data_IF_821929448330
#
_entry.id   IF_821929448330
#
_cell.length_a   1.000
_cell.length_b   1.000
_cell.length_c   1.000
_cell.angle_alpha   90.00
_cell.angle_beta   90.00
_cell.angle_gamma   90.00
#
_symmetry.space_group_name_H-M   'P 1'
#
loop_
_entity.id
_entity.type
_entity.pdbx_description
1 polymer ?
#
# COMPACT_ATOMS: atom_id res chain seq x y z
N UNK A 1 0.42 -22.37 21.64
CA UNK A 1 0.03 -21.73 20.60
C UNK A 1 0.28 -22.78 19.55
N UNK A 2 -0.16 -23.66 18.51
CA UNK A 2 -0.08 -24.43 17.62
C UNK A 2 1.44 -23.60 16.62
N UNK A 3 2.55 -24.08 16.46
CA UNK A 3 3.83 -23.47 15.71
C UNK A 3 3.42 -23.02 14.17
N UNK A 4 1.95 -23.11 13.81
CA UNK A 4 1.42 -23.15 12.48
C UNK A 4 0.91 -21.68 12.27
N UNK A 5 0.75 -20.94 12.94
CA UNK A 5 -0.15 -19.53 12.57
C UNK A 5 1.39 -18.93 12.06
N UNK A 6 2.17 -18.42 12.29
CA UNK A 6 3.33 -17.80 11.73
C UNK A 6 3.83 -17.95 10.35
N UNK A 7 3.81 -19.89 10.09
CA UNK A 7 3.83 -20.23 9.06
C UNK A 7 3.15 -19.71 7.45
N UNK A 8 1.88 -20.07 8.20
CA UNK A 8 0.44 -19.55 7.41
C UNK A 8 0.60 -17.86 7.14
N UNK A 9 1.16 -16.94 7.87
CA UNK A 9 1.17 -15.41 7.67
C UNK A 9 2.21 -15.06 6.82
N UNK A 10 3.74 -15.35 6.84
CA UNK A 10 4.63 -15.00 5.98
C UNK A 10 4.55 -15.59 4.28
N UNK A 11 3.88 -16.18 3.74
CA UNK A 11 3.28 -16.38 2.69
C UNK A 11 2.35 -14.96 1.99
N UNK A 12 0.82 -15.02 3.22
CA UNK A 12 0.05 -13.84 2.68
C UNK A 12 0.78 -12.36 2.88
N UNK A 13 1.70 -12.63 3.44
CA UNK A 13 2.38 -10.79 3.77
C UNK A 13 3.04 -10.71 2.85
N UNK A 14 4.03 -11.75 2.16
CA UNK A 14 5.26 -11.35 0.52
C UNK A 14 3.83 -10.98 -0.29
N UNK A 15 3.09 -12.04 -0.45
CA UNK A 15 2.02 -11.78 -1.38
C UNK A 15 1.49 -10.54 -1.28
N UNK A 16 0.97 -9.75 -0.24
CA UNK A 16 0.73 -8.35 -0.08
C UNK A 16 1.69 -7.38 -0.23
N UNK A 17 2.59 -7.36 0.35
CA UNK A 17 3.70 -6.52 -0.28
C UNK A 17 4.29 -6.34 -1.83
N UNK A 18 3.78 -7.39 -2.69
CA UNK A 18 4.24 -7.74 -3.73
C UNK A 18 3.36 -6.99 -4.81
N UNK A 19 1.68 -7.01 -4.15
CA UNK A 19 1.01 -6.47 -4.72
C UNK A 19 1.10 -4.96 -4.75
N UNK A 20 1.58 -4.43 -3.07
CA UNK A 20 1.89 -3.47 -2.87
C UNK A 20 2.87 -2.57 -3.98
N UNK A 21 4.00 -3.49 -4.40
CA UNK A 21 5.04 -3.21 -5.24
C UNK A 21 4.80 -2.80 -6.47
N UNK A 22 3.91 -4.05 -7.23
CA UNK A 22 2.80 -3.37 -8.70
C UNK A 22 2.51 -2.67 -8.53
N UNK A 23 1.20 -2.27 -7.63
CA UNK A 23 1.15 -1.03 -8.04
C UNK A 23 1.78 0.22 -7.49
N UNK A 24 2.72 0.04 -6.76
CA UNK A 24 3.88 1.61 -6.98
C UNK A 24 4.17 1.53 -8.64
N UNK A 25 4.77 0.27 -8.93
CA UNK A 25 5.11 -0.06 -10.17
C UNK A 25 4.65 0.46 -11.27
N UNK A 26 3.85 0.41 -11.55
CA UNK A 26 2.09 0.43 -12.38
C UNK A 26 1.90 2.37 -12.22
N UNK A 27 1.74 2.74 -11.18
CA UNK A 27 1.82 4.18 -11.03
C UNK A 27 2.91 5.24 -11.38
N UNK A 28 4.39 4.71 -11.09
CA UNK A 28 5.25 4.75 -11.72
C UNK A 28 5.41 4.71 -13.53
N UNK A 29 5.29 3.85 -14.02
CA UNK A 29 5.64 3.61 -15.20
C UNK A 29 3.99 4.95 -15.85
N UNK A 30 3.44 4.66 -15.40
CA UNK A 30 2.03 5.91 -15.87
C UNK A 30 2.77 7.24 -14.98
N UNK A 31 3.13 7.83 -14.49
CA UNK A 31 4.01 9.06 -14.18
C UNK A 31 4.96 9.73 -15.52
N UNK A 32 5.89 8.63 -15.71
CA UNK A 32 7.16 8.84 -16.68
C UNK A 32 6.69 8.36 -18.10
N UNK A 33 5.03 7.60 -18.05
CA UNK A 33 4.81 8.29 -19.39
C UNK A 33 4.05 9.05 -20.14
N UNK A 34 3.18 9.44 -19.24
CA UNK A 34 2.54 11.29 -19.41
C UNK A 34 4.04 12.28 -19.55
N UNK A 35 4.87 12.35 -18.59
CA UNK A 35 6.13 13.03 -18.41
C UNK A 35 6.70 13.37 -20.17
N UNK A 36 6.49 11.84 -20.81
CA UNK A 36 7.13 11.84 -22.22
C UNK A 36 6.08 12.53 -23.24
N UNK A 37 4.60 12.84 -22.31
CA UNK A 37 3.98 13.18 -23.91
C UNK A 37 3.83 14.74 -23.44
N UNK A 38 4.52 15.48 -22.66
CA UNK A 38 4.34 16.61 -22.30
C UNK A 38 4.77 17.70 -23.73
N UNK A 39 3.34 18.48 -23.75
CA UNK A 39 3.68 19.65 -24.77
C UNK A 39 2.91 20.85 -24.52
N UNK A 40 3.59 22.08 -25.34
CA UNK A 40 3.18 23.56 -24.82
C UNK A 40 1.20 23.57 -24.63
N UNK A 41 0.61 22.94 -25.10
CA UNK A 41 -0.76 22.99 -25.70
C UNK A 41 -0.96 22.05 -24.04
N UNK A 42 -0.76 20.89 -23.56
CA UNK A 42 -1.06 19.63 -22.37
C UNK A 42 -0.56 19.84 -21.63
N UNK A 43 0.18 20.81 -21.06
CA UNK A 43 1.14 21.09 -20.40
C UNK A 43 0.49 21.09 -19.01
N UNK A 44 -0.38 21.99 -19.12
CA UNK A 44 -1.39 22.08 -17.37
C UNK A 44 -1.91 20.97 -17.24
N UNK A 45 -3.02 20.38 -17.74
CA UNK A 45 -3.52 19.05 -17.70
C UNK A 45 -2.71 17.60 -17.36
N UNK A 46 -1.60 17.54 -18.18
CA UNK A 46 -0.82 16.38 -17.84
C UNK A 46 0.05 16.99 -16.36
N UNK A 47 0.04 18.34 -15.56
CA UNK A 47 0.96 18.72 -14.56
C UNK A 47 -0.34 18.36 -13.42
N UNK A 48 -1.57 18.44 -13.79
CA UNK A 48 -2.43 18.04 -12.93
C UNK A 48 -2.84 16.53 -12.71
N UNK A 49 -2.97 15.50 -13.41
CA UNK A 49 -2.77 14.23 -13.90
C UNK A 49 -1.54 13.83 -13.23
N UNK A 50 -0.26 14.55 -12.86
CA UNK A 50 1.07 14.09 -12.42
C UNK A 50 0.97 14.01 -10.70
N UNK A 51 0.38 15.36 -9.85
CA UNK A 51 0.11 15.72 -8.66
C UNK A 51 -1.01 14.69 -8.55
N UNK A 52 -2.11 14.10 -8.76
CA UNK A 52 -2.96 13.31 -8.58
C UNK A 52 -2.48 12.12 -8.35
N UNK A 53 -1.08 11.61 -9.52
CA UNK A 53 -0.65 10.38 -9.43
C UNK A 53 0.28 10.77 -8.15
N UNK A 54 1.11 11.84 -7.84
CA UNK A 54 1.97 11.37 -6.73
C UNK A 54 1.15 11.43 -5.53
N UNK A 55 0.01 11.92 -5.47
CA UNK A 55 -0.49 11.67 -4.17
C UNK A 55 -0.84 10.54 -3.99
N UNK A 56 -1.21 9.35 -4.80
CA UNK A 56 -1.44 8.35 -4.81
C UNK A 56 -0.12 7.45 -4.55
N UNK A 57 0.96 7.75 -5.09
CA UNK A 57 2.14 6.98 -5.12
C UNK A 57 2.59 6.85 -3.07
N UNK A 58 2.33 8.30 -2.52
CA UNK A 58 2.63 8.80 -1.28
C UNK A 58 1.88 7.89 -0.64
N UNK A 59 0.38 7.31 -1.28
CA UNK A 59 -0.74 6.58 -0.34
C UNK A 59 -0.21 5.18 -0.32
N UNK A 60 0.40 4.54 -0.95
CA UNK A 60 1.20 3.61 -1.50
C UNK A 60 2.43 3.36 -0.54
N UNK A 61 3.31 4.51 -0.32
CA UNK A 61 4.52 4.30 0.20
C UNK A 61 4.04 4.29 1.84
N UNK A 62 2.76 5.39 2.21
CA UNK A 62 2.52 4.69 3.69
C UNK A 62 1.96 4.00 3.95
N UNK A 63 0.72 3.14 3.11
CA UNK A 63 0.78 1.72 2.98
C UNK A 63 1.73 0.63 3.53
N UNK A 64 2.40 0.71 3.31
CA UNK A 64 3.80 -0.50 3.05
C UNK A 64 5.01 -0.01 4.02
N UNK A 65 5.13 1.32 4.46
CA UNK A 65 5.70 1.41 5.88
C UNK A 65 4.73 0.81 7.11
N UNK A 66 3.73 1.35 7.36
CA UNK A 66 2.64 1.13 7.95
C UNK A 66 2.60 -0.86 7.92
N UNK A 67 2.44 -1.53 6.86
CA UNK A 67 2.30 -3.09 6.97
C UNK A 67 3.83 -3.61 7.19
N UNK A 68 5.02 -3.23 6.61
CA UNK A 68 6.58 -3.47 7.26
C UNK A 68 6.42 -3.06 8.64
N UNK A 69 6.53 -2.05 9.55
CA UNK A 69 6.20 -1.85 10.88
C UNK A 69 5.14 -2.83 11.62
N UNK A 70 3.93 -3.09 10.52
CA UNK A 70 3.24 -4.25 11.77
C UNK A 70 4.04 -5.11 11.92
N UNK A 71 4.61 -6.12 10.51
CA UNK A 71 4.53 -6.83 10.41
C UNK A 71 6.75 -6.90 11.76
N UNK A 72 7.18 -6.39 11.54
CA UNK A 72 8.65 -6.30 12.66
C UNK A 72 8.00 -6.64 13.91
N UNK A 73 7.03 -5.49 14.56
CA UNK A 73 6.06 -5.56 15.57
C UNK A 73 5.95 -6.83 15.82
N UNK A 74 5.22 -7.77 15.03
CA UNK A 74 4.43 -9.04 15.05
C UNK A 74 5.74 -10.16 15.56
N UNK A 75 6.90 -10.16 14.61
CA UNK A 75 8.44 -10.64 14.71
C UNK A 75 8.47 -10.04 16.36
N UNK A 76 8.54 -9.47 16.66
CA UNK A 76 9.17 -8.30 18.31
C UNK A 76 7.98 -9.14 19.06
N UNK A 77 7.03 -9.09 19.39
CA UNK A 77 5.98 -9.90 19.70
C UNK A 77 6.32 -11.63 20.02
N UNK A 78 6.38 -12.20 18.67
CA UNK A 78 6.91 -13.60 19.13
C UNK A 78 8.18 -14.07 19.32
N UNK A 79 9.25 -13.11 19.54
CA UNK A 79 10.02 -13.35 20.16
C UNK A 79 10.17 -12.81 21.16
N UNK A 80 9.65 -11.97 22.36
CA UNK A 80 9.31 -11.75 23.69
C UNK A 80 8.05 -12.99 24.26
N UNK A 81 7.09 -13.26 23.22
CA UNK A 81 6.48 -14.55 24.17
C UNK A 81 7.75 -15.99 24.14
N UNK A 82 8.41 -16.15 23.06
CA UNK A 82 9.87 -17.06 23.32
C UNK A 82 10.72 -16.61 24.37
N UNK A 83 10.94 -15.31 25.19
CA UNK A 83 11.40 -15.14 26.01
C UNK A 83 10.04 -15.01 27.44
N UNK A 84 8.98 -16.05 27.53
CA UNK A 84 8.29 -16.25 28.50
C UNK A 84 7.87 -14.56 28.90
N UNK A 85 8.35 -13.77 28.62
CA UNK A 85 7.70 -12.38 28.53
C UNK A 85 6.07 -12.22 28.00
N UNK A 86 5.14 -12.72 28.48
CA UNK A 86 3.78 -13.02 27.45
C UNK A 86 2.56 -11.69 27.65
N UNK A 87 3.16 -11.23 28.81
CA UNK A 87 2.50 -9.78 28.84
C UNK A 87 2.89 -8.83 28.07
N UNK A 88 4.00 -8.17 27.57
CA UNK A 88 5.06 -7.49 26.90
C UNK A 88 4.78 -7.43 25.58
N UNK A 89 4.86 -9.13 24.83
CA UNK A 89 4.55 -9.67 23.56
C UNK A 89 2.95 -9.90 23.17
N UNK A 90 2.31 -10.00 24.35
CA UNK A 90 0.50 -9.85 23.87
C UNK A 90 0.17 -8.38 23.83
N UNK A 91 0.97 -7.18 24.45
CA UNK A 91 0.81 -5.27 23.68
C UNK A 91 1.07 -5.47 22.85
N UNK A 92 2.13 -5.96 22.70
CA UNK A 92 3.17 -5.72 21.00
C UNK A 92 2.38 -6.70 20.03
N UNK A 93 1.53 -7.36 20.37
CA UNK A 93 0.99 -7.76 18.73
C UNK A 93 -0.34 -7.31 18.36
N UNK A 94 -0.87 -6.64 19.71
CA UNK A 94 -1.94 -6.04 19.34
C UNK A 94 -1.71 -4.74 18.64
N UNK A 95 -1.04 -3.59 19.26
CA UNK A 95 -0.37 -2.98 18.68
C UNK A 95 -0.35 -3.11 16.99
N UNK A 96 0.39 -4.25 16.86
CA UNK A 96 0.97 -4.77 15.23
C UNK A 96 -0.34 -4.98 14.92
N UNK A 97 -1.35 -5.61 15.27
CA UNK A 97 -2.51 -5.55 14.38
C UNK A 97 -3.40 -4.43 14.05
N UNK A 98 -3.18 -3.62 15.11
CA UNK A 98 -4.11 -2.02 14.54
C UNK A 98 -3.31 -1.69 13.59
N UNK A 99 -1.66 -1.43 13.69
CA UNK A 99 -1.03 -1.05 12.70
C UNK A 99 -1.21 -1.36 11.13
N UNK A 100 -1.52 -2.93 10.94
CA UNK A 100 -1.88 -3.95 9.19
C UNK A 100 -3.44 -3.30 9.36
N UNK A 101 -4.34 -2.97 10.30
CA UNK A 101 -5.84 -2.88 9.94
C UNK A 101 -5.66 -1.25 9.49
N UNK A 102 -4.69 -0.22 10.00
CA UNK A 102 -4.62 1.14 9.11
C UNK A 102 -4.03 1.08 8.01
N UNK A 103 -2.87 -0.01 7.79
CA UNK A 103 -2.47 -0.30 6.55
C UNK A 103 -3.08 -0.66 5.24
N UNK A 104 -3.84 -1.41 5.94
CA UNK A 104 -5.42 -1.96 4.65
C UNK A 104 -6.08 -0.97 4.48
N UNK A 105 -6.99 0.00 5.53
CA UNK A 105 -7.22 1.27 5.07
C UNK A 105 -6.88 2.15 4.04
N UNK A 106 -5.72 2.31 4.33
CA UNK A 106 -4.55 2.97 3.61
C UNK A 106 -4.77 2.16 2.10
N UNK A 107 -5.06 1.14 1.77
CA UNK A 107 -4.66 0.47 0.76
C UNK A 107 -6.52 0.65 0.04
N UNK A 108 -7.30 0.40 1.00
CA UNK A 108 -8.71 0.22 0.53
C UNK A 108 -9.25 1.54 -0.04
N UNK A 109 -8.25 3.07 0.59
CA UNK A 109 -9.05 4.17 -0.04
C UNK A 109 -8.25 4.47 -0.74
N UNK A 110 -6.89 4.00 -1.75
CA UNK A 110 -5.62 4.33 -2.40
C UNK A 110 -6.95 3.41 -3.59
N UNK A 111 -7.39 2.30 -3.66
CA UNK A 111 -8.36 1.53 -4.79
C UNK A 111 -9.22 1.97 -4.89
N UNK A 112 -10.11 2.78 -3.87
CA UNK A 112 -11.07 3.93 -4.78
C UNK A 112 -10.58 4.95 -5.30
N UNK A 113 -9.44 5.81 -4.29
CA UNK A 113 -8.84 6.76 -5.32
C UNK A 113 -8.57 6.26 -7.33
N UNK A 114 -7.82 4.87 -7.26
CA UNK A 114 -7.79 4.73 -8.45
C UNK A 114 -9.16 4.07 -9.67
N UNK A 115 -9.46 3.43 -8.79
CA UNK A 115 -10.93 3.21 -9.27
C UNK A 115 -11.47 4.60 -9.69
N UNK A 116 -11.69 5.43 -9.36
CA UNK A 116 -12.32 6.37 -9.86
C UNK A 116 -11.87 7.47 -10.70
N UNK A 117 -10.41 7.31 -10.71
CA UNK A 117 -9.52 8.23 -11.47
C UNK A 117 -9.82 7.48 -13.28
N UNK A 118 -9.81 6.21 -12.75
CA UNK A 118 -10.29 4.99 -14.55
C UNK A 118 -11.24 5.27 -14.76
N UNK A 119 -12.44 5.19 -14.06
CA UNK A 119 -14.03 5.43 -14.65
C UNK A 119 -14.13 6.97 -15.51
N UNK A 120 -13.21 7.94 -14.47
CA UNK A 120 -13.54 9.11 -15.33
C UNK A 120 -12.52 9.42 -16.64
N UNK A 121 -11.40 8.90 -16.42
CA UNK A 121 -10.20 8.70 -17.97
C UNK A 121 -11.43 7.81 -19.08
N UNK A 122 -12.16 6.36 -19.12
CA UNK A 122 -13.06 5.88 -19.57
C UNK A 122 -14.22 6.46 -20.34
N UNK A 123 -14.94 7.32 -19.65
CA UNK A 123 -16.20 7.93 -19.82
C UNK A 123 -15.50 9.01 -20.83
N UNK A 124 -14.41 9.69 -20.91
CA UNK A 124 -14.22 10.86 -21.58
C UNK A 124 -14.03 9.86 -23.05
N UNK A 125 -13.69 8.66 -23.30
CA UNK A 125 -13.00 7.99 -24.55
C UNK A 125 -14.39 7.53 -25.34
N UNK A 126 -15.47 7.21 -24.75
CA UNK A 126 -16.64 6.70 -24.24
C UNK A 126 -17.88 7.63 -25.45
N UNK A 127 -17.60 9.32 -24.91
CA UNK A 127 -18.10 10.08 -25.25
C UNK A 127 -17.20 10.71 -26.75
N UNK A 128 -16.53 9.90 -27.40
CA UNK A 128 -16.00 10.62 -28.66
C UNK A 128 -15.92 9.70 -29.76
#
# INVERSE_FOLDING_TARGET
MDLSTPALLFPAISLLLLAYTNRFMGLAAVIRGLHRQINDSNKDLIARQIINLKLRVKLIIVMQILGVLSIALCVASMFFLFLEMAVLGQVIFCASLILMLISLGFSLYELKISGHALNIDLEDIDLN
#
